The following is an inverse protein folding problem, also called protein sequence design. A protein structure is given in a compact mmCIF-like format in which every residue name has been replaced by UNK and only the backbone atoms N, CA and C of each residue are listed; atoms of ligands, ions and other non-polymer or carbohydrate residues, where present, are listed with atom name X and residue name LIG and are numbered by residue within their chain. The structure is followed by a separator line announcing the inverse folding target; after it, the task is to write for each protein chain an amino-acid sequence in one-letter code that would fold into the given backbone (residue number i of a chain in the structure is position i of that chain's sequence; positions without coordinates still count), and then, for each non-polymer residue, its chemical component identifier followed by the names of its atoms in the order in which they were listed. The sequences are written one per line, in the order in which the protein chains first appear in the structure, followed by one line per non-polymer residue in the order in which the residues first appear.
data_IF_060868541596
#
_entry.id   IF_060868541596
#
_cell.length_a   1.000
_cell.length_b   1.000
_cell.length_c   1.000
_cell.angle_alpha   90.00
_cell.angle_beta   90.00
_cell.angle_gamma   90.00
#
_symmetry.space_group_name_H-M   'P 1'
#
loop_
_entity.id
_entity.type
_entity.pdbx_description
1 polymer ?
#
# COMPACT_ATOMS: atom_id res chain seq x y z
N UNK A 1 15.08 19.31 -0.68
CA UNK A 1 15.77 18.25 -1.73
C UNK A 1 14.70 18.38 -2.57
N UNK A 2 15.49 18.45 -3.66
CA UNK A 2 15.20 18.52 -5.25
C UNK A 2 15.13 17.41 -5.65
N UNK A 3 14.67 16.99 -6.26
CA UNK A 3 14.27 15.83 -7.43
C UNK A 3 15.86 14.90 -8.19
N UNK A 4 16.46 16.15 -8.39
CA UNK A 4 17.79 15.89 -9.16
C UNK A 4 18.60 15.35 -8.30
N UNK A 5 18.67 15.77 -6.65
CA UNK A 5 18.98 15.34 -5.25
C UNK A 5 18.41 13.60 -4.94
N UNK A 6 17.70 13.50 -5.01
CA UNK A 6 16.82 12.17 -4.90
C UNK A 6 17.31 11.10 -6.12
N UNK A 7 17.54 11.53 -7.33
CA UNK A 7 18.05 10.97 -8.77
C UNK A 7 19.48 9.99 -8.24
N UNK A 8 20.18 10.88 -7.68
CA UNK A 8 21.70 10.61 -7.39
C UNK A 8 21.48 9.66 -6.60
N UNK A 9 20.98 9.49 -5.25
CA UNK A 9 20.39 8.03 -4.49
C UNK A 9 20.62 7.03 -4.99
N UNK A 10 21.50 5.84 -4.07
CA UNK A 10 20.90 4.40 -4.33
C UNK A 10 19.86 4.30 -4.34
N UNK A 11 18.68 2.97 -4.88
CA UNK A 11 17.93 2.38 -4.73
C UNK A 11 17.11 2.11 -3.39
N UNK A 12 18.33 1.87 -2.78
CA UNK A 12 17.85 1.07 -1.27
C UNK A 12 17.80 2.55 -0.48
N UNK A 13 18.50 3.77 -0.74
CA UNK A 13 18.20 4.71 -0.20
C UNK A 13 17.36 5.85 -0.53
N UNK A 14 16.68 5.53 -1.70
CA UNK A 14 15.39 6.00 -1.89
C UNK A 14 14.33 5.07 -1.76
N UNK A 15 14.33 3.94 -1.50
CA UNK A 15 13.14 3.26 -0.75
C UNK A 15 13.00 3.40 0.35
N UNK A 16 14.17 3.92 1.50
CA UNK A 16 14.20 3.96 2.79
C UNK A 16 13.67 5.67 3.17
N UNK A 17 14.26 6.29 1.99
CA UNK A 17 13.38 8.02 1.89
C UNK A 17 12.27 8.18 2.18
N UNK A 18 11.89 7.35 0.71
CA UNK A 18 10.44 7.31 0.99
C UNK A 18 9.56 6.54 2.05
N UNK A 19 10.10 5.66 3.10
CA UNK A 19 9.55 5.08 4.34
C UNK A 19 9.22 6.46 5.16
N UNK A 20 10.23 6.93 5.45
CA UNK A 20 10.71 7.77 6.09
C UNK A 20 9.58 9.06 5.99
N UNK A 21 9.56 9.69 4.22
CA UNK A 21 8.80 10.07 4.18
C UNK A 21 6.97 10.33 4.39
N UNK A 22 6.69 9.25 4.10
CA UNK A 22 5.06 8.08 4.39
C UNK A 22 5.21 8.44 6.15
N UNK A 23 5.96 8.05 6.59
CA UNK A 23 5.52 8.07 7.96
C UNK A 23 5.89 9.30 8.83
N UNK A 24 6.52 10.65 8.48
CA UNK A 24 6.54 11.67 8.80
C UNK A 24 4.73 12.63 8.48
N UNK A 25 4.74 11.73 6.69
CA UNK A 25 3.06 12.73 6.42
C UNK A 25 2.02 11.73 7.40
N UNK A 26 2.28 11.02 7.48
CA UNK A 26 1.20 9.99 8.15
C UNK A 26 0.72 10.76 9.19
N UNK A 27 1.73 11.37 10.23
CA UNK A 27 1.33 12.18 11.73
C UNK A 27 0.61 13.11 11.33
N UNK A 28 1.06 13.78 10.02
CA UNK A 28 0.56 15.32 9.25
C UNK A 28 -0.64 15.28 9.15
N UNK A 29 -0.65 13.97 8.33
CA UNK A 29 -2.36 13.72 7.54
C UNK A 29 -3.73 13.85 8.96
N UNK A 30 -4.38 15.11 8.52
CA UNK A 30 -5.46 15.24 8.96
C UNK A 30 -6.47 14.25 8.39
N UNK A 31 -7.55 14.15 8.21
CA UNK A 31 -8.78 13.41 7.75
C UNK A 31 -9.17 14.47 6.33
N UNK A 32 -8.81 15.85 6.57
CA UNK A 32 -9.15 16.62 5.15
C UNK A 32 -8.32 15.93 3.89
N UNK A 33 -7.26 15.73 4.11
CA UNK A 33 -6.24 15.11 2.71
C UNK A 33 -6.82 14.05 2.27
N UNK A 34 -7.63 13.43 3.10
CA UNK A 34 -8.57 11.73 2.20
C UNK A 34 -9.57 12.24 1.56
N UNK A 35 -9.58 12.55 0.23
CA UNK A 35 -10.78 12.72 -0.41
C UNK A 35 -12.04 11.52 0.12
N UNK A 36 -13.21 12.32 0.01
CA UNK A 36 -14.60 11.65 0.57
C UNK A 36 -15.02 10.39 -0.01
N UNK A 37 -14.29 10.22 -1.16
CA UNK A 37 -14.60 8.64 -2.05
C UNK A 37 -13.47 7.59 -1.43
N UNK A 38 -12.51 7.81 -1.08
CA UNK A 38 -11.64 6.79 -0.38
C UNK A 38 -12.35 6.21 0.38
N UNK A 39 -13.10 6.88 0.98
CA UNK A 39 -14.22 6.45 2.61
C UNK A 39 -15.29 5.28 2.12
N UNK A 40 -15.42 5.63 1.26
CA UNK A 40 -16.73 5.40 0.28
C UNK A 40 -16.73 3.51 -0.58
N UNK A 41 -15.16 3.76 -0.86
CA UNK A 41 -14.93 2.74 -1.89
C UNK A 41 -14.59 1.69 -0.54
N UNK A 42 -13.69 1.50 0.94
CA UNK A 42 -13.62 1.21 2.16
C UNK A 42 -14.69 0.79 2.66
N UNK A 43 -15.76 1.14 2.56
CA UNK A 43 -16.71 1.05 3.16
C UNK A 43 -17.58 0.15 2.40
N UNK A 44 -17.79 0.18 1.36
CA UNK A 44 -18.54 -1.19 0.34
C UNK A 44 -17.61 -2.00 0.16
N UNK A 45 -16.19 -2.18 0.45
CA UNK A 45 -15.34 -3.59 -0.14
C UNK A 45 -15.63 -4.05 1.32
N UNK A 46 -15.50 -3.43 2.98
CA UNK A 46 -15.76 -4.06 4.04
C UNK A 46 -17.42 -4.84 3.82
N UNK A 47 -18.20 -3.99 3.01
CA UNK A 47 -19.75 -4.62 2.80
C UNK A 47 -19.76 -5.84 2.34
N UNK A 48 -19.13 -5.97 1.47
CA UNK A 48 -19.29 -7.30 0.35
C UNK A 48 -18.08 -8.38 0.96
N UNK A 49 -17.09 -8.01 1.60
CA UNK A 49 -16.20 -8.95 2.65
C UNK A 49 -17.39 -9.58 3.70
N UNK A 50 -17.89 -8.86 4.46
CA UNK A 50 -18.90 -9.46 5.37
C UNK A 50 -19.96 -9.80 4.90
N UNK A 51 -20.62 -10.00 3.82
CA UNK A 51 -21.36 -10.52 3.12
C UNK A 51 -21.47 -11.79 2.10
N UNK A 52 -20.03 -12.11 2.20
CA UNK A 52 -19.34 -13.29 1.77
C UNK A 52 -19.32 -13.12 0.24
N UNK A 53 -19.03 -11.77 -0.11
CA UNK A 53 -19.18 -11.71 -1.63
C UNK A 53 -17.77 -11.42 -2.37
N UNK A 54 -17.07 -11.52 -1.19
CA UNK A 54 -15.31 -11.01 -1.90
C UNK A 54 -15.04 -12.31 -1.65
N UNK A 55 -14.18 -13.09 -2.69
CA UNK A 55 -13.09 -14.25 -2.01
C UNK A 55 -12.18 -13.99 -1.57
N UNK A 56 -11.99 -14.59 -0.42
CA UNK A 56 -10.98 -14.66 0.53
C UNK A 56 -10.30 -16.03 0.36
N UNK A 57 -9.08 -15.73 0.31
CA UNK A 57 -7.99 -17.14 0.86
C UNK A 57 -7.15 -16.42 2.30
N UNK A 58 -6.49 -18.04 2.80
CA UNK A 58 -5.68 -17.50 3.53
C UNK A 58 -4.55 -17.00 3.43
N UNK A 59 -3.80 -16.45 4.55
CA UNK A 59 -2.31 -15.46 3.98
C UNK A 59 -1.57 -16.53 3.70
N UNK A 60 -1.11 -17.47 4.41
CA UNK A 60 -0.21 -18.46 4.13
C UNK A 60 -0.34 -19.13 2.68
N UNK A 61 -1.63 -19.50 2.37
CA UNK A 61 -1.29 -19.54 1.13
C UNK A 61 -1.44 -18.49 0.12
N UNK A 62 -2.08 -17.76 0.30
CA UNK A 62 -1.82 -16.45 -1.20
C UNK A 62 -0.45 -16.32 -1.12
N UNK A 63 0.62 -16.02 -0.07
CA UNK A 63 1.94 -15.94 -0.12
C UNK A 63 3.08 -17.11 -0.90
N UNK A 64 2.62 -18.01 -0.19
CA UNK A 64 2.93 -19.18 -1.35
C UNK A 64 2.47 -19.33 -3.05
N UNK A 65 1.04 -18.67 -3.09
CA UNK A 65 0.50 -18.90 -4.06
C UNK A 65 1.84 -17.29 -5.36
N UNK A 66 1.50 -15.98 -4.42
CA UNK A 66 3.02 -15.38 -5.11
C UNK A 66 4.03 -15.61 -5.44
N UNK A 67 4.89 -16.30 -4.15
CA UNK A 67 5.83 -17.08 -4.17
C UNK A 67 6.51 -17.57 -5.29
N UNK A 68 5.38 -18.88 -5.78
CA UNK A 68 5.36 -19.49 -6.67
C UNK A 68 5.29 -19.10 -8.06
N UNK A 69 4.48 -18.05 -8.43
CA UNK A 69 4.39 -16.80 -9.40
C UNK A 69 5.52 -16.33 -9.73
N UNK A 70 6.64 -15.81 -8.77
CA UNK A 70 7.86 -15.23 -8.93
C UNK A 70 8.55 -16.09 -9.32
N UNK A 71 8.43 -17.31 -8.69
CA UNK A 71 9.75 -18.04 -9.04
C UNK A 71 9.70 -18.89 -10.64
N UNK A 72 8.34 -18.87 -11.08
CA UNK A 72 8.55 -19.44 -12.49
C UNK A 72 8.29 -18.55 -13.62
N UNK A 73 8.85 -16.96 -13.30
CA UNK A 73 9.31 -16.24 -14.21
C UNK A 73 10.62 -16.02 -14.44
#
# INVERSE_FOLDING_TARGET
MTTADIAKLPIAEKLLLMEQLWDALRVQADSSVVPAWHKDILAERLRRLDSGSEPTSDWAETKERIRSRIKAG
#
